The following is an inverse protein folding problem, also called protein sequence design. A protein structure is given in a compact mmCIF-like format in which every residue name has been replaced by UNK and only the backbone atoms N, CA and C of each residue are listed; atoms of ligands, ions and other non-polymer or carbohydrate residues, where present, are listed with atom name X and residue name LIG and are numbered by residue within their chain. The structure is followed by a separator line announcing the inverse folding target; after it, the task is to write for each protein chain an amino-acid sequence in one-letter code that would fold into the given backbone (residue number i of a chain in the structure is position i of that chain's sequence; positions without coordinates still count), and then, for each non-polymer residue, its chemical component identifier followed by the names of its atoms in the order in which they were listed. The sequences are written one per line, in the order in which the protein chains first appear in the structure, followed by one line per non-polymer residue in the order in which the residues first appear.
data_IF_275452521038
#
_entry.id   IF_275452521038
#
_cell.length_a   1.000
_cell.length_b   1.000
_cell.length_c   1.000
_cell.angle_alpha   90.00
_cell.angle_beta   90.00
_cell.angle_gamma   90.00
#
_symmetry.space_group_name_H-M   'P 1'
#
loop_
_entity.id
_entity.type
_entity.pdbx_description
1 polymer ?
#
# COMPACT_ATOMS: atom_id res chain seq x y z
N UNK A 1 -6.61 -9.14 -0.92
CA UNK A 1 -7.05 -7.43 -0.71
C UNK A 1 -7.18 -7.15 0.76
N UNK A 2 -6.65 -6.38 1.56
CA UNK A 2 -6.54 -5.65 2.99
C UNK A 2 -7.34 -5.08 3.36
N UNK A 3 -7.94 -4.18 4.47
CA UNK A 3 -7.99 -3.30 5.30
C UNK A 3 -6.66 -2.62 6.09
N UNK A 4 -6.06 -1.46 5.96
CA UNK A 4 -4.58 -1.34 6.52
C UNK A 4 -4.73 -0.34 6.91
N UNK A 5 -6.18 0.42 7.56
CA UNK A 5 -5.93 1.32 8.82
C UNK A 5 -6.94 2.66 8.36
N UNK A 6 -7.77 3.32 9.40
CA UNK A 6 -8.22 4.07 9.21
C UNK A 6 -7.52 5.71 8.21
N UNK A 7 -8.40 6.38 7.93
CA UNK A 7 -7.64 8.15 7.22
C UNK A 7 -9.05 9.14 7.58
N UNK A 8 -8.14 10.27 7.92
CA UNK A 8 -9.08 11.58 7.88
C UNK A 8 -8.23 12.53 7.30
N UNK A 9 -9.55 13.46 6.89
CA UNK A 9 -8.92 14.28 5.58
C UNK A 9 -9.99 15.76 5.48
N UNK A 10 -9.76 16.43 6.88
CA UNK A 10 -10.68 17.50 6.94
C UNK A 10 -12.12 16.67 7.90
N UNK A 11 -12.87 17.03 7.06
CA UNK A 11 -14.34 16.35 7.25
C UNK A 11 -14.47 14.98 6.82
N UNK A 12 -13.61 14.54 5.92
CA UNK A 12 -13.83 13.65 5.22
C UNK A 12 -13.17 12.34 6.19
N UNK A 13 -13.49 11.34 5.94
CA UNK A 13 -13.12 9.89 6.85
C UNK A 13 -13.62 8.55 6.02
N UNK A 14 -12.30 7.72 6.66
CA UNK A 14 -12.83 6.11 6.00
C UNK A 14 -11.76 5.35 6.14
N UNK A 15 -11.24 4.64 5.67
CA UNK A 15 -10.50 3.47 5.56
C UNK A 15 -9.71 3.28 4.46
N UNK A 16 -8.06 2.91 4.66
CA UNK A 16 -7.27 2.81 3.39
C UNK A 16 -7.18 1.17 3.21
N UNK A 17 -7.44 0.89 1.95
CA UNK A 17 -7.60 -0.58 1.02
C UNK A 17 -6.19 -0.90 0.33
N UNK A 18 -5.83 -1.91 0.46
CA UNK A 18 -5.18 -2.48 -0.20
C UNK A 18 -5.46 -4.00 -1.35
N UNK A 19 -5.14 -3.53 -2.65
CA UNK A 19 -5.21 -5.20 -3.48
C UNK A 19 -4.16 -5.42 -4.39
N UNK A 20 -4.07 -6.82 -4.02
CA UNK A 20 -2.35 -7.22 -4.74
C UNK A 20 -3.11 -8.30 -5.71
N UNK A 21 -2.59 -8.29 -6.90
CA UNK A 21 -3.10 -9.15 -7.96
C UNK A 21 -2.29 -9.39 -8.53
N UNK A 22 -1.45 -11.17 -8.46
CA UNK A 22 -1.00 -11.63 -8.70
C UNK A 22 -1.29 -12.39 -10.05
N UNK A 23 -1.44 -12.07 -11.60
CA UNK A 23 -2.05 -12.94 -12.53
C UNK A 23 -1.22 -14.51 -12.93
N UNK A 24 -1.99 -15.15 -13.23
CA UNK A 24 -1.64 -16.68 -13.01
C UNK A 24 -0.97 -16.23 -14.61
N UNK A 25 0.03 -16.81 -14.54
CA UNK A 25 0.99 -17.05 -15.99
C UNK A 25 2.43 -16.82 -15.88
N UNK A 26 3.74 -17.06 -16.53
CA UNK A 26 4.96 -17.28 -16.17
C UNK A 26 5.54 -16.22 -16.13
N UNK A 27 5.11 -14.66 -16.66
CA UNK A 27 5.49 -13.44 -16.73
C UNK A 27 4.56 -12.27 -16.50
N UNK A 28 3.47 -12.90 -15.76
CA UNK A 28 2.67 -11.77 -14.75
C UNK A 28 3.12 -11.39 -13.85
N UNK A 29 3.47 -10.09 -14.43
CA UNK A 29 3.69 -9.13 -13.36
C UNK A 29 2.66 -8.75 -12.40
N UNK A 30 3.06 -8.85 -11.18
CA UNK A 30 2.32 -8.51 -9.89
C UNK A 30 1.79 -7.24 -10.15
N UNK A 31 0.64 -6.19 -9.79
CA UNK A 31 -0.17 -5.08 -9.41
C UNK A 31 -0.54 -4.32 -7.83
N UNK A 32 -0.21 -3.75 -7.60
CA UNK A 32 -0.35 -3.41 -6.03
C UNK A 32 -1.53 -1.66 -6.06
N UNK A 33 -2.33 -1.76 -5.35
CA UNK A 33 -3.15 -0.87 -5.69
C UNK A 33 -3.55 -0.11 -3.82
N UNK A 34 -3.19 1.53 -4.12
CA UNK A 34 -3.52 1.88 -2.97
C UNK A 34 -5.48 2.52 -3.31
N UNK A 35 -5.90 2.21 -2.15
CA UNK A 35 -7.18 2.81 -2.31
C UNK A 35 -7.77 3.57 -1.22
N UNK A 36 -8.65 4.88 -1.14
CA UNK A 36 -9.05 5.59 0.06
C UNK A 36 -10.81 5.09 -0.54
N UNK A 37 -11.51 3.94 0.55
CA UNK A 37 -12.50 4.43 1.14
C UNK A 37 -12.85 5.32 1.75
N UNK A 38 -13.40 6.08 1.15
CA UNK A 38 -14.52 7.21 1.95
C UNK A 38 -15.72 6.57 2.31
N UNK A 39 -16.20 6.47 3.76
CA UNK A 39 -17.74 6.29 4.36
C UNK A 39 -18.08 7.53 4.98
N UNK A 40 -19.48 7.74 4.85
CA UNK A 40 -20.62 8.68 5.01
C UNK A 40 -21.25 8.04 6.40
N UNK A 41 -21.90 9.16 6.81
CA UNK A 41 -22.43 8.84 7.90
C UNK A 41 -23.51 8.05 7.92
N UNK A 42 -24.21 7.65 6.79
CA UNK A 42 -25.17 6.84 5.99
C UNK A 42 -24.65 5.39 5.85
N UNK A 43 -23.27 4.75 6.54
CA UNK A 43 -22.86 3.66 5.99
C UNK A 43 -22.60 2.93 4.78
N UNK A 44 -22.76 4.35 4.12
CA UNK A 44 -22.29 4.14 2.73
C UNK A 44 -20.75 4.14 2.26
N UNK A 45 -20.33 2.98 1.74
CA UNK A 45 -18.84 3.11 1.32
C UNK A 45 -18.66 3.27 0.03
N UNK A 46 -17.65 4.03 -0.43
CA UNK A 46 -17.44 4.53 -1.46
C UNK A 46 -15.82 4.67 -1.93
N UNK A 47 -15.43 4.39 -3.43
CA UNK A 47 -13.71 4.23 -3.99
C UNK A 47 -14.16 5.59 -4.01
N UNK A 48 -12.85 6.33 -2.82
CA UNK A 48 -12.38 7.92 -3.33
C UNK A 48 -11.54 8.09 -4.19
N UNK A 49 -10.85 7.22 -4.62
CA UNK A 49 -9.39 7.41 -4.89
C UNK A 49 -8.71 6.19 -5.78
N UNK A 50 -7.89 5.39 -6.22
CA UNK A 50 -7.00 4.51 -7.06
C UNK A 50 -5.91 4.99 -7.35
N UNK A 51 -4.35 4.23 -6.43
CA UNK A 51 -3.52 4.83 -7.16
C UNK A 51 -2.47 3.46 -7.21
N UNK A 52 -2.19 2.91 -8.58
CA UNK A 52 -1.69 1.70 -8.70
C UNK A 52 -0.04 1.86 -8.38
N UNK A 53 0.92 1.04 -7.96
CA UNK A 53 2.42 1.35 -7.14
C UNK A 53 2.70 0.17 -8.49
N UNK A 54 3.28 0.66 -9.50
CA UNK A 54 3.81 -0.06 -10.44
C UNK A 54 5.29 -0.25 -10.31
N UNK A 55 6.02 0.02 -9.13
CA UNK A 55 7.54 -0.53 -8.78
C UNK A 55 7.49 -1.64 -8.25
N UNK A 56 6.01 -2.21 -7.48
CA UNK A 56 6.15 -3.54 -6.84
C UNK A 56 6.43 -4.36 -8.17
N UNK A 57 5.88 -4.34 -8.98
CA UNK A 57 6.41 -5.20 -10.39
C UNK A 57 7.71 -5.14 -10.71
N UNK A 58 8.56 -4.53 -10.05
CA UNK A 58 10.21 -4.09 -11.03
C UNK A 58 10.48 -4.78 -9.66
N UNK A 59 10.60 -5.16 -8.20
CA UNK A 59 10.92 -5.90 -7.51
C UNK A 59 11.50 -7.34 -8.19
N UNK A 60 12.77 -7.26 -7.71
CA UNK A 60 13.67 -8.36 -8.05
C UNK A 60 13.52 -9.76 -6.39
N UNK A 61 12.26 -10.73 -6.61
CA UNK A 61 11.97 -10.94 -5.65
C UNK A 61 10.83 -11.40 -5.27
N UNK A 62 10.49 -12.28 -4.35
CA UNK A 62 9.13 -12.38 -3.93
C UNK A 62 8.23 -11.67 -2.94
N UNK A 63 6.94 -10.56 -3.24
CA UNK A 63 6.54 -10.56 -2.32
C UNK A 63 6.37 -11.83 -1.06
N UNK A 64 6.14 -11.65 0.37
CA UNK A 64 5.99 -12.89 1.21
C UNK A 64 5.09 -12.08 2.36
N UNK A 65 4.47 -10.76 2.61
CA UNK A 65 3.95 -10.06 2.58
C UNK A 65 4.05 -8.54 2.91
N UNK A 66 3.32 -7.81 2.89
CA UNK A 66 3.07 -6.36 3.59
C UNK A 66 2.43 -6.39 4.96
N UNK A 67 2.89 -5.41 5.80
CA UNK A 67 1.92 -5.04 6.79
C UNK A 67 2.17 -3.10 6.62
N UNK A 68 1.29 -2.42 7.06
CA UNK A 68 1.01 -1.06 7.11
C UNK A 68 1.81 -0.55 8.56
N UNK A 69 1.96 0.75 8.29
CA UNK A 69 2.03 1.44 9.89
C UNK A 69 0.69 1.97 10.54
N UNK A 70 1.35 2.34 11.88
CA UNK A 70 0.25 2.71 12.47
C UNK A 70 -0.23 4.39 12.14
N UNK A 71 -1.39 4.61 11.90
CA UNK A 71 -1.33 6.27 11.15
C UNK A 71 -0.64 6.96 12.20
N UNK A 72 -0.56 8.13 11.93
CA UNK A 72 0.72 9.41 12.51
C UNK A 72 -1.37 10.06 12.72
N UNK A 73 -0.90 10.46 14.27
CA UNK A 73 -1.75 11.55 14.45
C UNK A 73 -1.65 13.31 14.02
N UNK A 74 -0.33 13.32 13.10
CA UNK A 74 0.09 14.58 12.32
C UNK A 74 -0.25 14.10 11.22
N UNK A 75 -0.22 13.53 10.79
CA UNK A 75 -0.36 12.51 9.20
C UNK A 75 -1.10 11.68 9.22
N UNK A 76 -3.04 11.97 9.68
CA UNK A 76 -3.94 10.98 9.43
C UNK A 76 -4.38 10.53 8.35
N UNK A 77 -4.15 11.67 6.71
CA UNK A 77 -4.33 10.97 5.42
C UNK A 77 -3.20 10.37 4.88
N UNK A 78 -2.05 9.67 5.79
CA UNK A 78 -0.72 9.35 4.85
C UNK A 78 -0.71 7.75 5.45
N UNK A 79 0.02 7.17 4.58
CA UNK A 79 -0.14 5.24 4.45
C UNK A 79 0.98 4.96 4.22
N UNK A 80 2.04 4.39 5.54
CA UNK A 80 2.87 3.94 5.63
C UNK A 80 2.71 2.56 5.07
N UNK A 81 3.42 1.52 4.35
CA UNK A 81 3.07 0.28 4.35
C UNK A 81 5.04 -0.62 4.21
N UNK A 82 5.40 -1.19 4.79
CA UNK A 82 6.42 -2.26 4.70
C UNK A 82 5.88 -3.51 4.02
N UNK A 83 6.73 -3.89 2.87
CA UNK A 83 7.12 -5.29 2.34
C UNK A 83 8.32 -5.73 2.64
N UNK A 84 7.99 -7.07 2.65
CA UNK A 84 8.83 -8.18 3.19
C UNK A 84 9.33 -9.03 1.32
N UNK A 85 10.47 -8.67 0.99
CA UNK A 85 10.72 -9.37 0.01
C UNK A 85 12.11 -10.26 0.07
N UNK A 86 11.68 -11.59 -0.28
CA UNK A 86 12.63 -12.94 -0.46
C UNK A 86 13.08 -12.52 -1.80
N UNK A 87 14.69 -12.37 -2.14
CA UNK A 87 15.69 -12.42 -3.15
C UNK A 87 15.20 -13.95 -3.58
N UNK A 88 15.49 -14.17 -4.73
CA UNK A 88 15.16 -15.59 -5.89
C UNK A 88 16.20 -16.78 -5.07
N UNK A 89 17.27 -15.73 -5.26
CA UNK A 89 18.42 -16.62 -5.21
C UNK A 89 18.69 -16.84 -3.45
N UNK A 90 18.06 -16.64 -2.77
CA UNK A 90 17.39 -16.64 -1.31
C UNK A 90 18.93 -16.34 -0.58
N UNK A 91 19.34 -14.88 -0.54
CA UNK A 91 20.37 -14.27 -0.27
C UNK A 91 18.91 -13.41 0.89
N UNK A 92 19.59 -12.28 1.79
CA UNK A 92 18.50 -12.11 3.05
C UNK A 92 17.50 -11.19 2.52
N UNK A 93 16.60 -11.69 3.03
CA UNK A 93 15.52 -10.51 2.55
C UNK A 93 15.12 -9.21 3.09
N UNK A 94 15.17 -8.43 1.65
CA UNK A 94 14.95 -6.90 2.29
C UNK A 94 13.46 -6.42 2.30
N UNK A 95 13.08 -5.23 3.22
CA UNK A 95 12.43 -4.22 3.45
C UNK A 95 12.17 -3.60 2.68
N UNK A 96 11.25 -2.77 1.88
CA UNK A 96 10.80 -2.06 1.31
C UNK A 96 10.00 -1.16 2.16
N UNK A 97 9.60 0.01 1.63
CA UNK A 97 9.04 1.25 2.16
C UNK A 97 8.11 1.54 1.34
N UNK A 98 7.00 2.06 1.55
CA UNK A 98 5.99 2.87 0.47
C UNK A 98 5.30 4.10 1.62
N UNK A 99 5.50 5.51 1.44
CA UNK A 99 4.79 6.46 1.70
C UNK A 99 3.80 6.99 1.03
N UNK A 100 2.63 6.88 1.25
CA UNK A 100 1.84 7.63 0.45
C UNK A 100 0.74 8.17 1.25
N UNK A 101 0.80 9.50 0.36
CA UNK A 101 -0.46 10.74 0.68
C UNK A 101 -1.20 11.21 -0.24
N UNK A 102 -2.59 11.04 -0.17
CA UNK A 102 -2.99 11.88 -1.55
C UNK A 102 -2.73 12.90 -2.16
N UNK A 103 -2.73 12.87 -3.51
CA UNK A 103 -2.32 14.35 -4.19
C UNK A 103 -0.73 14.87 -4.30
N UNK A 104 0.02 14.33 -3.17
CA UNK A 104 1.03 14.33 -3.00
C UNK A 104 2.16 12.90 -3.76
N UNK A 105 3.47 13.61 -4.42
CA UNK A 105 4.50 12.34 -5.25
C UNK A 105 4.43 11.27 -3.69
N UNK A 106 4.19 10.12 -3.82
CA UNK A 106 4.97 8.48 -3.18
C UNK A 106 6.41 8.57 -3.22
N UNK A 107 6.82 8.12 -2.21
CA UNK A 107 8.35 7.36 -2.23
C UNK A 107 7.76 5.85 -1.94
N UNK A 108 8.77 5.28 -2.91
CA UNK A 108 9.31 3.65 -2.87
C UNK A 108 10.42 3.38 -2.85
N UNK A 109 10.81 2.81 -1.69
CA UNK A 109 12.65 2.01 -1.20
C UNK A 109 12.36 1.32 -0.30
N UNK A 110 13.96 0.94 -0.37
CA UNK A 110 14.59 0.26 0.65
C UNK A 110 14.28 0.64 2.24
N UNK A 111 13.34 0.07 2.86
CA UNK A 111 13.56 0.46 4.71
C UNK A 111 15.32 1.27 4.84
N UNK A 112 15.21 1.96 5.68
CA UNK A 112 16.55 2.24 6.16
C UNK A 112 16.61 2.42 7.58
N UNK A 113 17.65 1.14 8.53
CA UNK A 113 17.77 1.20 9.59
C UNK A 113 18.47 2.32 10.28
#
# INVERSE_FOLDING_TARGET
MQIVGPWTDGDLEGVWRTVMVQPSGNDAKMHFFVQQLQTDDDNGVSIRSTTEIPEIAQLKGQIVGYRADEPNEEEPNTLGLFFEVVPADGEVSETYELHFTPGQPYSFAPASN
#
